data_IF_352990011302
#
_entry.id   IF_352990011302
#
_cell.length_a   1.000
_cell.length_b   1.000
_cell.length_c   1.000
_cell.angle_alpha   90.00
_cell.angle_beta   90.00
_cell.angle_gamma   90.00
#
_symmetry.space_group_name_H-M   'P 1'
#
loop_
_entity.id
_entity.type
_entity.pdbx_description
1 polymer ?
#
# COMPACT_ATOMS: atom_id res chain seq x y z
N UNK A 1 -13.56 -12.49 37.98
CA UNK A 1 -14.11 -12.20 36.80
C UNK A 1 -12.72 -11.30 36.32
N UNK A 2 -12.12 -11.51 35.61
CA UNK A 2 -11.50 -11.03 34.53
C UNK A 2 -11.22 -10.52 33.84
N UNK A 3 -11.64 -9.25 33.24
CA UNK A 3 -11.34 -8.69 31.93
C UNK A 3 -10.33 -9.08 30.43
N UNK A 4 -10.80 -10.03 29.87
CA UNK A 4 -10.24 -10.00 28.87
C UNK A 4 -10.31 -8.81 27.41
N UNK A 5 -9.45 -8.39 26.77
CA UNK A 5 -9.12 -7.06 25.85
C UNK A 5 -9.00 -8.43 25.01
N UNK A 6 -9.44 -8.28 23.62
CA UNK A 6 -8.59 -9.62 22.53
C UNK A 6 -8.24 -8.81 21.72
N UNK A 7 -7.17 -9.27 21.50
CA UNK A 7 -6.00 -8.95 20.49
C UNK A 7 -5.96 -7.72 19.39
N UNK A 8 -4.78 -6.86 19.82
CA UNK A 8 -4.23 -6.48 18.82
C UNK A 8 -2.27 -6.91 19.02
N UNK A 9 -2.16 -7.93 19.16
CA UNK A 9 -0.65 -8.54 19.10
C UNK A 9 -0.41 -8.82 17.46
N UNK A 10 0.50 -8.14 16.56
CA UNK A 10 1.02 -8.27 15.92
C UNK A 10 1.84 -7.10 15.57
N UNK A 11 2.80 -7.24 16.37
CA UNK A 11 3.95 -5.94 15.53
C UNK A 11 5.35 -6.46 14.86
N UNK A 12 4.38 -7.51 13.82
CA UNK A 12 5.39 -7.83 12.54
C UNK A 12 6.29 -6.22 12.48
N UNK A 13 7.79 -6.46 12.47
CA UNK A 13 8.21 -6.11 12.03
C UNK A 13 8.57 -5.72 10.14
N UNK A 14 7.29 -4.92 9.63
CA UNK A 14 6.64 -4.77 8.40
C UNK A 14 7.94 -3.99 7.99
N UNK A 15 8.60 -4.35 7.42
CA UNK A 15 9.73 -3.85 6.61
C UNK A 15 8.99 -3.66 4.66
N UNK A 16 9.20 -2.12 4.55
CA UNK A 16 8.59 -1.78 3.26
C UNK A 16 9.92 -2.18 2.49
N UNK A 17 10.25 -3.36 1.19
CA UNK A 17 11.19 -3.79 1.05
C UNK A 17 11.01 -3.10 -0.72
N UNK A 18 11.70 -2.01 -1.63
CA UNK A 18 11.69 -1.76 -2.75
C UNK A 18 13.66 -1.40 -3.47
N UNK A 19 13.12 -2.62 -4.48
CA UNK A 19 14.31 -2.51 -5.69
C UNK A 19 14.04 -1.31 -6.79
N UNK A 20 15.06 -0.91 -6.77
CA UNK A 20 14.81 -0.32 -8.85
C UNK A 20 16.38 -0.73 -9.84
N UNK A 21 15.84 -1.03 -10.19
CA UNK A 21 16.67 -1.47 -11.63
C UNK A 21 16.11 -0.38 -12.69
N UNK A 22 17.89 -0.33 -13.98
CA UNK A 22 17.76 0.66 -15.11
C UNK A 22 16.73 0.13 -16.45
N UNK A 23 15.80 -1.29 -16.24
CA UNK A 23 15.55 -1.96 -17.23
C UNK A 23 13.83 -1.46 -17.20
N UNK A 24 13.39 -0.56 -16.43
CA UNK A 24 12.00 -0.47 -16.39
C UNK A 24 11.74 1.03 -15.47
N UNK A 25 10.58 1.99 -16.15
CA UNK A 25 10.30 3.06 -15.26
C UNK A 25 10.24 2.82 -14.00
N UNK A 26 10.64 3.61 -13.03
CA UNK A 26 11.24 3.56 -11.66
C UNK A 26 9.90 3.52 -10.94
N UNK A 27 8.82 4.68 -11.32
CA UNK A 27 7.71 4.54 -10.64
C UNK A 27 6.84 2.92 -11.39
N UNK A 28 6.88 2.11 -11.88
CA UNK A 28 6.24 0.96 -12.25
C UNK A 28 6.75 0.33 -11.26
N UNK A 29 8.27 0.29 -11.07
CA UNK A 29 8.78 -0.94 -10.20
C UNK A 29 8.37 -0.41 -8.74
N UNK A 30 7.96 0.47 -8.43
CA UNK A 30 7.74 1.05 -7.17
C UNK A 30 5.95 0.39 -6.78
N UNK A 31 5.26 1.22 -7.99
CA UNK A 31 3.81 0.62 -8.10
C UNK A 31 3.36 -0.96 -8.00
N UNK A 32 4.20 -1.94 -8.85
CA UNK A 32 4.22 -3.02 -9.07
C UNK A 32 4.94 -3.90 -7.08
N UNK A 33 6.09 -3.77 -6.66
CA UNK A 33 6.66 -4.21 -5.89
C UNK A 33 5.63 -3.53 -4.51
N UNK A 34 5.31 -2.29 -4.49
CA UNK A 34 4.24 -1.91 -3.45
C UNK A 34 2.83 -3.00 -3.33
N UNK A 35 2.48 -3.33 -4.83
CA UNK A 35 1.02 -4.08 -5.12
C UNK A 35 1.53 -5.40 -4.78
N UNK A 36 2.73 -6.08 -4.82
CA UNK A 36 2.88 -7.65 -4.88
C UNK A 36 2.54 -7.56 -3.13
N UNK A 37 3.70 -6.50 -2.73
CA UNK A 37 3.52 -6.95 -0.83
C UNK A 37 2.15 -6.64 -0.02
N UNK A 38 1.67 -5.58 -0.76
CA UNK A 38 0.31 -5.25 -0.36
C UNK A 38 -0.56 -7.05 -0.41
N UNK A 39 -0.57 -7.56 -1.92
CA UNK A 39 -1.54 -8.57 -2.07
C UNK A 39 -1.33 -10.14 -1.47
N UNK A 40 0.16 -9.95 -1.49
CA UNK A 40 1.07 -11.17 -0.39
C UNK A 40 1.18 -10.96 1.20
N UNK A 41 -0.13 -10.19 1.44
CA UNK A 41 -0.01 -9.51 2.91
C UNK A 41 1.10 -9.02 3.31
N UNK A 42 2.18 -9.56 2.88
CA UNK A 42 3.26 -8.69 3.55
C UNK A 42 3.75 -7.33 4.01
N UNK A 43 2.51 -6.52 3.48
CA UNK A 43 1.90 -5.29 3.97
C UNK A 43 0.71 -5.13 4.25
N UNK A 44 0.42 -5.64 5.39
CA UNK A 44 -0.81 -5.18 6.45
C UNK A 44 -1.70 -4.13 6.01
N UNK A 45 -3.15 -4.53 5.67
CA UNK A 45 -4.38 -3.46 5.78
C UNK A 45 -4.03 -2.49 6.60
N UNK A 46 -4.24 -1.10 6.77
CA UNK A 46 -3.61 -0.38 7.37
C UNK A 46 -2.67 0.55 7.84
N UNK A 47 -1.11 -0.50 7.37
CA UNK A 47 0.36 -0.35 7.27
C UNK A 47 0.20 1.10 6.72
N UNK A 48 1.12 2.06 7.86
CA UNK A 48 1.24 3.55 7.43
C UNK A 48 2.38 3.28 6.38
N UNK A 49 2.08 4.02 5.22
CA UNK A 49 3.36 3.95 4.18
C UNK A 49 3.81 5.13 4.79
N UNK A 50 5.26 5.59 4.49
CA UNK A 50 6.57 6.54 4.16
C UNK A 50 5.72 7.43 3.45
N UNK A 51 6.11 8.57 3.49
CA UNK A 51 5.52 9.79 2.85
C UNK A 51 6.26 9.44 1.65
N UNK A 52 5.47 10.85 0.28
CA UNK A 52 6.52 10.41 -1.20
C UNK A 52 7.80 11.20 -1.05
N UNK A 53 7.51 12.23 -0.13
CA UNK A 53 9.58 12.39 0.01
C UNK A 53 10.31 11.94 0.76
N UNK A 54 9.87 10.81 2.06
CA UNK A 54 11.00 10.49 2.78
C UNK A 54 10.87 8.73 1.69
N UNK A 55 9.83 8.28 0.70
CA UNK A 55 10.36 7.05 0.53
C UNK A 55 11.03 7.61 -1.18
N UNK A 56 10.89 8.75 -1.30
CA UNK A 56 11.90 9.14 -2.52
C UNK A 56 13.38 9.58 -2.18
N UNK A 57 13.82 9.79 -0.97
CA UNK A 57 15.03 9.95 -0.12
C UNK A 57 15.55 8.54 -0.18
N UNK A 58 14.78 7.63 0.62
CA UNK A 58 15.49 6.39 1.24
C UNK A 58 15.52 5.89 -0.13
N UNK A 59 15.16 5.98 -1.34
CA UNK A 59 15.27 5.17 -2.79
C UNK A 59 15.94 6.16 -3.39
N UNK A 60 16.54 7.33 -3.44
CA UNK A 60 17.34 8.13 -4.32
C UNK A 60 16.66 8.62 -5.25
N UNK A 61 15.36 8.76 -5.33
CA UNK A 61 14.47 8.57 -6.59
C UNK A 61 14.14 10.03 -6.47
N UNK A 62 13.15 10.72 -8.00
CA UNK A 62 12.62 12.17 -7.57
C UNK A 62 11.10 11.57 -6.91
N UNK A 63 10.98 12.70 -6.39
CA UNK A 63 9.58 12.63 -5.67
C UNK A 63 8.15 12.97 -6.71
N UNK A 64 8.81 13.22 -7.68
CA UNK A 64 7.56 12.99 -8.74
C UNK A 64 7.16 11.69 -9.35
N UNK A 65 8.46 11.03 -9.42
CA UNK A 65 8.34 9.51 -9.74
C UNK A 65 7.61 8.93 -8.76
N UNK A 66 7.61 8.72 -7.50
CA UNK A 66 7.07 8.40 -6.31
C UNK A 66 5.53 8.70 -6.19
N UNK A 67 5.67 9.87 -6.21
CA UNK A 67 3.95 11.04 -5.87
C UNK A 67 3.12 9.75 -7.56
N UNK A 68 3.81 9.62 -8.67
CA UNK A 68 2.99 8.77 -9.70
C UNK A 68 3.18 7.82 -9.49
N UNK A 69 3.42 6.88 -9.07
CA UNK A 69 3.55 5.49 -8.29
C UNK A 69 2.46 5.32 -7.04
N UNK A 70 2.39 6.08 -6.62
CA UNK A 70 1.60 6.30 -5.37
C UNK A 70 -0.29 6.80 -5.67
N UNK A 71 0.05 7.50 -6.86
CA UNK A 71 -1.28 7.96 -7.07
C UNK A 71 -1.52 6.71 -7.88
N UNK A 72 -1.30 5.90 -8.99
CA UNK A 72 -1.60 4.96 -9.48
C UNK A 72 -1.82 3.65 -8.37
N UNK A 73 -1.31 3.54 -7.30
CA UNK A 73 -1.84 2.73 -6.33
C UNK A 73 -3.44 2.92 -6.07
N UNK A 74 -3.27 4.16 -5.60
CA UNK A 74 -4.29 5.08 -5.13
C UNK A 74 -5.82 4.27 -5.96
N UNK A 75 -5.44 4.86 -7.10
CA UNK A 75 -6.37 4.47 -8.08
C UNK A 75 -6.59 2.97 -8.26
N UNK A 76 -5.90 1.94 -8.29
CA UNK A 76 -5.71 0.51 -7.98
C UNK A 76 -6.23 0.07 -6.71
N UNK A 77 -6.65 1.38 -5.91
CA UNK A 77 -7.28 1.03 -4.61
C UNK A 77 -6.36 -0.18 -3.92
N UNK A 78 -5.00 -0.09 -3.78
CA UNK A 78 -3.98 -0.80 -3.54
C UNK A 78 -3.83 0.11 -2.01
N UNK A 79 -3.81 1.49 -1.45
CA UNK A 79 -3.39 2.64 -0.85
C UNK A 79 -4.81 3.31 -0.76
N UNK A 80 -5.33 4.03 0.74
CA UNK A 80 -5.73 5.32 0.76
C UNK A 80 -4.84 6.33 1.12
N UNK A 81 -5.34 7.52 0.48
CA UNK A 81 -4.99 8.91 1.70
C UNK A 81 -6.12 9.21 2.15
N UNK A 82 -5.12 8.87 3.65
CA UNK A 82 -6.64 9.65 4.91
C UNK A 82 -6.44 11.48 5.03
N UNK A 83 -5.73 11.99 4.10
CA UNK A 83 -5.29 13.43 4.13
C UNK A 83 -4.18 13.84 5.14
N UNK A 84 -4.79 14.68 6.42
CA UNK A 84 -3.16 14.67 7.00
C UNK A 84 -2.92 13.67 7.77
N UNK A 85 -3.92 13.02 8.03
CA UNK A 85 -2.99 11.07 8.38
C UNK A 85 -2.31 10.41 8.05
N UNK A 86 -2.09 10.80 6.60
CA UNK A 86 -1.11 9.90 5.53
C UNK A 86 -1.30 9.35 4.86
N UNK A 87 -0.77 8.83 4.05
CA UNK A 87 -1.18 7.02 3.73
C UNK A 87 -1.19 6.17 3.82
N UNK A 88 -2.25 5.26 3.69
CA UNK A 88 -2.15 3.51 4.30
C UNK A 88 -2.29 3.22 3.15
N UNK A 89 -2.04 1.48 3.42
CA UNK A 89 -2.34 0.51 2.80
C UNK A 89 -3.96 -0.29 2.76
N UNK A 90 -4.68 0.24 1.90
CA UNK A 90 -5.83 -0.22 1.60
C UNK A 90 -5.65 -2.08 1.44
N UNK A 91 -6.68 -2.83 1.75
CA UNK A 91 -6.96 -3.98 1.43
C UNK A 91 -7.02 -4.56 -0.07
N UNK A 92 -5.69 -4.52 -0.61
CA UNK A 92 -6.04 -4.82 -1.67
C UNK A 92 -6.45 -5.90 -2.23
N UNK A 93 -6.70 -6.64 -1.29
CA UNK A 93 -7.95 -7.86 -2.14
C UNK A 93 -9.16 -7.38 -1.95
N UNK A 94 -9.79 -6.79 -0.70
CA UNK A 94 -10.85 -6.13 -0.75
C UNK A 94 -11.68 -5.30 -1.70
N UNK A 95 -10.50 -4.36 -2.63
CA UNK A 95 -11.15 -3.49 -3.76
C UNK A 95 -11.22 -4.51 -5.27
N UNK A 96 -11.19 -5.51 -5.22
CA UNK A 96 -10.95 -6.42 -6.33
C UNK A 96 -12.24 -7.24 -5.77
N UNK A 97 -12.34 -7.50 -4.46
CA UNK A 97 -13.47 -8.27 -4.12
C UNK A 97 -14.64 -7.32 -3.58
N UNK A 98 -14.95 -5.88 -3.38
CA UNK A 98 -15.66 -5.20 -3.32
C UNK A 98 -16.00 -4.70 -4.97
N UNK A 99 -15.11 -5.24 -6.47
CA UNK A 99 -15.38 -4.35 -7.30
C UNK A 99 -16.62 -5.64 -8.43
N UNK A 100 -16.04 -6.77 -7.67
CA UNK A 100 -16.81 -8.38 -7.82
C UNK A 100 -18.13 -8.11 -7.03
N UNK A 101 -17.81 -8.22 -6.06
CA UNK A 101 -19.47 -7.44 -4.92
C UNK A 101 -20.07 -6.74 -5.16
N UNK A 102 -19.61 -5.74 -6.09
CA UNK A 102 -20.02 -4.55 -6.80
C UNK A 102 -21.20 -5.06 -8.40
N UNK A 103 -20.36 -5.72 -8.82
CA UNK A 103 -20.90 -6.13 -9.84
C UNK A 103 -22.06 -7.48 -9.67
N UNK A 104 -21.95 -7.94 -8.59
CA UNK A 104 -23.00 -9.20 -8.02
C UNK A 104 -24.26 -9.12 -7.77
N UNK A 105 -24.06 -7.29 -7.68
CA UNK A 105 -25.41 -6.71 -7.22
C UNK A 105 -25.98 -6.46 -8.39
N UNK A 106 -25.60 -6.44 -9.40
CA UNK A 106 -26.07 -5.74 -10.39
C UNK A 106 -26.76 -7.09 -11.83
N UNK A 107 -27.22 -8.30 -11.21
CA UNK A 107 -28.26 -9.27 -11.82
C UNK A 107 -28.93 -9.65 -10.86
#
# INVERSE_FOLDING_TARGET
>A
MPLIFPGVRDNRRVTLKIRIDDGTPPYEQVRAQISEQARSGALPVGYRLPTVRGLAETLGLAANTVAKAYRALEADGVIETRGRNGTFVAAAGSAAEREVAEAARGY
#
